data_IF_043008855750
#
_entry.id   IF_043008855750
#
_cell.length_a   1.000
_cell.length_b   1.000
_cell.length_c   1.000
_cell.angle_alpha   90.00
_cell.angle_beta   90.00
_cell.angle_gamma   90.00
#
_symmetry.space_group_name_H-M   'P 1'
#
loop_
_entity.id
_entity.type
_entity.pdbx_description
1 polymer ?
#
# COMPACT_ATOMS: atom_id res chain seq x y z
N UNK A 1 -24.45 -27.82 12.96
CA UNK A 1 -23.68 -27.74 11.70
C UNK A 1 -25.10 -27.89 10.83
N UNK A 2 -25.67 -27.49 9.91
CA UNK A 2 -27.01 -27.58 9.10
C UNK A 2 -26.96 -28.37 8.26
N UNK A 3 -25.35 -27.85 7.63
CA UNK A 3 -25.51 -28.29 6.24
C UNK A 3 -24.22 -28.83 5.79
N UNK A 4 -23.88 -29.44 7.16
CA UNK A 4 -22.66 -30.48 6.79
C UNK A 4 -21.18 -30.11 6.07
N UNK A 5 -21.20 -28.09 6.53
CA UNK A 5 -19.96 -28.02 5.49
C UNK A 5 -18.51 -27.97 6.58
N UNK A 6 -17.36 -28.16 6.19
CA UNK A 6 -16.29 -28.74 7.26
C UNK A 6 -15.94 -26.79 8.26
N UNK A 7 -14.96 -26.77 8.87
CA UNK A 7 -14.73 -25.53 9.39
C UNK A 7 -14.09 -24.76 8.41
N UNK A 8 -13.10 -25.42 7.08
CA UNK A 8 -12.19 -24.71 5.98
C UNK A 8 -13.63 -24.36 4.99
N UNK A 9 -14.07 -24.96 4.63
CA UNK A 9 -15.25 -24.43 3.54
C UNK A 9 -16.23 -23.43 4.27
N UNK A 10 -16.32 -23.34 5.66
CA UNK A 10 -17.33 -22.12 5.95
C UNK A 10 -16.16 -20.86 6.21
N UNK A 11 -15.05 -21.17 6.53
CA UNK A 11 -13.76 -20.16 6.80
C UNK A 11 -13.38 -19.58 4.93
N UNK A 12 -13.32 -20.17 3.88
CA UNK A 12 -13.25 -19.91 2.74
C UNK A 12 -14.56 -19.63 1.73
N UNK A 13 -15.70 -20.03 1.96
CA UNK A 13 -16.48 -19.91 1.19
C UNK A 13 -17.59 -18.70 2.08
N UNK A 14 -17.32 -18.82 3.28
CA UNK A 14 -18.36 -17.41 3.70
C UNK A 14 -17.88 -16.60 4.38
N UNK A 15 -16.96 -16.86 5.65
CA UNK A 15 -16.23 -15.85 6.23
C UNK A 15 -15.18 -14.55 5.14
N UNK A 16 -14.44 -15.23 4.15
CA UNK A 16 -13.01 -14.55 3.46
C UNK A 16 -14.24 -14.01 2.52
N UNK A 17 -15.41 -14.18 1.82
CA UNK A 17 -15.83 -13.02 0.79
C UNK A 17 -16.46 -12.14 1.41
N UNK A 18 -17.15 -12.54 2.78
CA UNK A 18 -17.88 -11.05 3.63
C UNK A 18 -16.46 -10.63 4.12
N UNK A 19 -15.54 -10.87 4.39
CA UNK A 19 -14.46 -9.93 5.30
C UNK A 19 -13.24 -9.25 3.41
N UNK A 20 -13.93 -10.28 2.50
CA UNK A 20 -13.34 -8.92 1.17
C UNK A 20 -12.76 -7.58 1.34
N UNK A 21 -13.81 -6.63 1.53
CA UNK A 21 -13.88 -5.37 1.96
C UNK A 21 -12.74 -4.85 2.38
N UNK A 22 -12.87 -5.34 3.64
CA UNK A 22 -11.57 -4.60 4.46
C UNK A 22 -10.29 -5.07 4.60
N UNK A 23 -10.57 -6.12 4.01
CA UNK A 23 -9.08 -7.05 3.15
C UNK A 23 -8.21 -6.10 2.52
N UNK A 24 -9.15 -5.47 1.74
CA UNK A 24 -8.74 -4.87 0.69
C UNK A 24 -8.24 -3.66 1.28
N UNK A 25 -9.10 -2.96 2.06
CA UNK A 25 -8.21 -1.46 2.88
C UNK A 25 -6.98 -1.75 3.54
N UNK A 26 -7.56 -3.03 4.34
CA UNK A 26 -5.76 -3.22 5.25
C UNK A 26 -4.68 -3.21 4.12
N UNK A 27 -5.10 -4.09 2.94
CA UNK A 27 -3.99 -4.08 2.24
C UNK A 27 -3.39 -3.11 1.77
N UNK A 28 -4.05 -2.09 1.39
CA UNK A 28 -4.31 -0.73 0.57
C UNK A 28 -3.17 0.16 1.92
N UNK A 29 -3.77 0.34 2.96
CA UNK A 29 -3.24 0.75 4.09
C UNK A 29 -1.67 0.35 4.57
N UNK A 30 -1.42 -1.24 4.80
CA UNK A 30 -0.32 -2.00 4.29
C UNK A 30 1.06 -1.68 3.43
N UNK A 31 0.47 -1.36 2.00
CA UNK A 31 0.96 -1.26 1.22
C UNK A 31 1.70 0.49 1.12
N UNK A 32 0.82 1.43 1.51
CA UNK A 32 1.32 2.86 1.46
C UNK A 32 2.39 2.60 2.72
N UNK A 33 2.01 2.11 4.01
CA UNK A 33 2.77 2.32 5.00
C UNK A 33 4.23 1.79 4.36
N UNK A 34 4.37 0.84 3.98
CA UNK A 34 5.65 -0.54 3.48
C UNK A 34 6.75 0.36 2.48
N UNK A 35 5.47 1.15 1.83
CA UNK A 35 6.40 1.31 0.33
C UNK A 35 7.10 2.66 0.68
N UNK A 36 6.53 3.47 1.58
CA UNK A 36 6.84 4.13 1.80
C UNK A 36 7.67 4.83 3.35
N UNK A 37 8.02 3.63 3.78
CA UNK A 37 8.80 3.59 4.38
C UNK A 37 10.31 4.19 4.22
N UNK A 38 11.06 4.83 4.46
CA UNK A 38 12.38 5.20 4.56
C UNK A 38 13.55 5.26 5.76
N UNK A 39 12.83 5.09 6.89
CA UNK A 39 13.63 5.18 7.71
C UNK A 39 14.32 3.79 7.97
N UNK A 40 13.64 2.45 8.11
CA UNK A 40 13.80 1.10 8.35
C UNK A 40 14.44 1.07 7.37
N UNK A 41 14.26 1.16 5.94
CA UNK A 41 14.54 0.97 4.90
C UNK A 41 16.19 1.32 4.63
N UNK A 42 16.17 2.63 4.93
CA UNK A 42 17.89 3.20 4.90
C UNK A 42 18.66 2.69 6.40
N UNK A 43 18.08 2.16 6.96
CA UNK A 43 18.97 1.44 8.24
C UNK A 43 19.36 0.49 7.64
N UNK A 44 18.08 -0.64 7.19
CA UNK A 44 19.03 -2.20 6.69
C UNK A 44 20.10 -2.18 5.27
N UNK A 45 19.26 -1.28 4.37
CA UNK A 45 19.57 -1.51 3.44
C UNK A 45 21.00 -0.77 3.01
N UNK A 46 21.86 -1.19 2.68
CA UNK A 46 23.03 -1.39 2.45
C UNK A 46 23.93 -0.77 0.86
N UNK A 47 23.44 -1.33 -0.24
CA UNK A 47 23.98 -1.56 -1.43
C UNK A 47 22.76 -0.87 -2.12
N UNK A 48 23.39 0.47 -3.11
CA UNK A 48 22.59 1.04 -4.07
C UNK A 48 21.55 0.22 -4.99
N UNK A 49 21.91 -1.01 -4.89
CA UNK A 49 21.47 -2.08 -5.88
C UNK A 49 20.01 -2.54 -4.76
N UNK A 50 19.78 -2.39 -4.12
CA UNK A 50 18.86 -2.89 -3.20
C UNK A 50 18.16 -1.77 -2.29
N UNK A 51 18.27 -0.24 -2.61
CA UNK A 51 17.49 0.48 -2.23
C UNK A 51 15.94 0.86 -2.78
N UNK A 52 15.17 0.72 -1.76
CA UNK A 52 13.83 0.91 -2.14
C UNK A 52 13.51 2.70 -2.84
N UNK A 53 12.81 2.91 -3.68
CA UNK A 53 12.72 4.29 -4.56
C UNK A 53 12.75 5.35 -3.11
N UNK A 54 12.43 5.18 -2.28
CA UNK A 54 12.13 6.29 -1.26
C UNK A 54 14.04 6.81 -0.51
N UNK A 55 14.71 5.52 -0.26
CA UNK A 55 16.08 5.63 -0.41
C UNK A 55 16.86 6.21 -1.28
N UNK A 56 16.47 5.44 -2.43
CA UNK A 56 16.97 5.83 -3.75
C UNK A 56 16.81 7.86 -3.69
N UNK A 57 15.87 8.21 -4.00
CA UNK A 57 15.87 9.05 -3.88
C UNK A 57 16.44 10.18 -3.22
N UNK A 58 16.85 9.93 -1.87
CA UNK A 58 18.46 10.27 -1.14
C UNK A 58 19.41 11.18 -1.70
N UNK A 59 19.55 10.25 -2.91
CA UNK A 59 21.14 10.16 -3.53
C UNK A 59 21.12 12.19 -4.42
N UNK A 60 19.68 12.04 -4.64
CA UNK A 60 19.35 13.65 -5.34
C UNK A 60 19.64 14.66 -4.34
N UNK A 61 19.41 14.89 -2.66
CA UNK A 61 19.21 15.68 -2.04
C UNK A 61 20.42 15.81 -1.00
N UNK A 62 21.63 14.82 -1.14
CA UNK A 62 22.43 14.08 0.28
C UNK A 62 23.26 15.38 -0.13
N UNK A 63 23.96 15.70 -1.11
CA UNK A 63 24.92 16.48 -1.67
C UNK A 63 24.54 18.56 -0.87
N UNK A 64 25.49 18.73 -0.17
CA UNK A 64 25.18 20.51 0.64
C UNK A 64 25.49 21.04 -0.41
N UNK A 65 26.22 21.24 -1.80
CA UNK A 65 26.18 22.44 -2.64
C UNK A 65 25.60 21.69 -4.01
N UNK A 66 24.98 21.10 -4.14
CA UNK A 66 24.59 20.13 -5.50
C UNK A 66 23.65 19.22 -5.76
N UNK A 67 22.16 19.54 -4.42
CA UNK A 67 20.95 19.35 -4.91
C UNK A 67 20.20 19.24 -5.96
N UNK A 68 20.08 18.20 -6.20
CA UNK A 68 19.18 18.03 -7.75
C UNK A 68 17.71 17.77 -7.54
N UNK A 69 16.77 19.15 -7.26
CA UNK A 69 15.76 18.95 -7.23
C UNK A 69 14.91 18.70 -7.98
N UNK A 70 14.77 18.77 -9.34
CA UNK A 70 14.39 18.27 -10.74
C UNK A 70 14.29 16.75 -11.00
N UNK A 71 15.61 16.12 -10.66
CA UNK A 71 15.41 14.92 -10.43
C UNK A 71 14.63 14.08 -9.62
N UNK A 72 14.96 14.35 -8.30
CA UNK A 72 14.36 14.43 -6.96
C UNK A 72 12.83 14.46 -7.27
N UNK A 73 12.43 15.42 -7.42
CA UNK A 73 11.03 16.08 -8.01
C UNK A 73 10.36 14.95 -9.12
N UNK A 74 10.80 14.84 -9.95
CA UNK A 74 10.40 13.63 -11.04
C UNK A 74 10.14 12.26 -10.80
N UNK A 75 11.28 11.73 -10.03
CA UNK A 75 11.25 10.55 -9.15
C UNK A 75 10.39 10.10 -8.21
N UNK A 76 10.25 11.40 -7.68
CA UNK A 76 8.99 11.68 -6.30
C UNK A 76 7.61 11.03 -7.23
N UNK A 77 7.22 11.94 -8.27
CA UNK A 77 6.33 11.97 -8.75
C UNK A 77 5.94 10.57 -9.58
N UNK A 78 6.81 10.02 -10.16
CA UNK A 78 7.19 8.33 -10.79
C UNK A 78 6.55 7.81 -9.28
N UNK A 79 7.37 8.03 -8.22
CA UNK A 79 6.94 6.94 -7.13
C UNK A 79 5.71 7.03 -6.94
N UNK A 80 4.81 8.81 -6.93
CA UNK A 80 3.42 8.29 -6.42
C UNK A 80 2.88 7.65 -7.64
N UNK A 81 2.89 7.18 -8.82
CA UNK A 81 2.13 6.60 -9.33
C UNK A 81 1.61 4.85 -9.13
N UNK A 82 2.78 4.36 -8.46
CA UNK A 82 1.60 2.74 -8.21
C UNK A 82 0.61 2.81 -7.02
N UNK A 83 0.85 4.13 -5.93
CA UNK A 83 0.13 4.33 -5.19
C UNK A 83 -1.64 4.36 -5.87
N UNK A 84 -1.05 5.81 -6.91
CA UNK A 84 -2.14 6.56 -7.50
C UNK A 84 -3.25 5.36 -8.06
N UNK A 85 -2.53 4.26 -9.17
CA UNK A 85 -3.02 3.34 -9.99
C UNK A 85 -3.66 2.44 -8.91
N UNK A 86 -3.02 1.82 -7.85
CA UNK A 86 -3.66 1.33 -6.60
C UNK A 86 -5.04 1.77 -6.16
N UNK A 87 -4.75 3.01 -5.73
CA UNK A 87 -6.24 4.05 -5.57
C UNK A 87 -7.52 4.20 -6.70
N UNK A 88 -6.76 4.17 -7.65
CA UNK A 88 -8.16 4.02 -8.65
C UNK A 88 -8.81 3.09 -9.05
N UNK A 89 -8.01 1.94 -8.83
CA UNK A 89 -8.42 0.65 -9.25
C UNK A 89 -9.49 0.24 -8.04
N UNK A 90 -8.72 0.78 -7.14
CA UNK A 90 -9.88 0.07 -5.83
C UNK A 90 -10.85 1.24 -4.57
N UNK A 91 -10.53 2.09 -5.48
CA UNK A 91 -11.58 2.98 -4.96
C UNK A 91 -12.98 3.11 -4.87
N UNK A 92 -13.56 2.22 -5.75
CA UNK A 92 -15.10 1.68 -5.41
C UNK A 92 -15.26 0.99 -3.90
N UNK A 93 -14.29 0.00 -3.87
CA UNK A 93 -14.15 -0.76 -2.75
C UNK A 93 -14.05 -0.06 -1.31
N UNK A 94 -12.97 1.14 -1.51
CA UNK A 94 -12.71 1.89 -0.55
C UNK A 94 -14.29 3.39 0.04
N UNK A 95 -13.98 3.42 -0.83
CA UNK A 95 -15.51 4.36 -0.95
C UNK A 95 -17.22 3.42 -0.34
N UNK A 96 -17.23 2.12 -0.98
CA UNK A 96 -18.26 1.34 -0.92
C UNK A 96 -17.99 0.86 0.74
N UNK A 97 -17.06 0.39 0.99
CA UNK A 97 -16.88 0.13 2.42
C UNK A 97 -16.93 1.15 3.87
N UNK A 98 -16.40 2.57 3.69
CA UNK A 98 -16.85 3.67 4.13
C UNK A 98 -18.30 3.59 4.91
N UNK A 99 -18.97 3.69 3.95
CA UNK A 99 -20.43 4.23 3.53
C UNK A 99 -21.46 2.86 3.94
N UNK A 100 -20.96 1.61 3.29
CA UNK A 100 -22.01 0.74 3.64
C UNK A 100 -22.05 0.11 5.29
N UNK A 101 -21.01 0.61 5.78
CA UNK A 101 -21.17 0.41 7.34
C UNK A 101 -21.67 1.65 8.44
N UNK A 102 -21.64 2.55 7.16
CA UNK A 102 -22.15 4.06 7.84
C UNK A 102 -24.00 4.07 8.00
N UNK A 103 -24.75 3.76 7.03
CA UNK A 103 -25.78 3.60 6.84
C UNK A 103 -26.57 2.57 7.43
N UNK A 104 -26.93 2.82 8.61
CA UNK A 104 -27.57 1.21 9.38
C UNK A 104 -29.40 1.78 8.93
N UNK A 105 -29.88 0.72 8.44
CA UNK A 105 -31.08 0.10 8.51
C UNK A 105 -30.75 -0.89 10.28
#
# INVERSE_FOLDING_TARGET
MVDGATHWQIFTMLILPLLRPILIVVGILSFIGTYGDFVLARILLKSSEQYTLMVGLQIFTSGQFSQKWGPFAAGALIGALPIMIIYLALQDYIVGGLTQGAVKG
#
